data_IF_228908274419
#
_entry.id   IF_228908274419
#
_cell.length_a   1.000
_cell.length_b   1.000
_cell.length_c   1.000
_cell.angle_alpha   90.00
_cell.angle_beta   90.00
_cell.angle_gamma   90.00
#
_symmetry.space_group_name_H-M   'P 1'
#
loop_
_entity.id
_entity.type
_entity.pdbx_description
1 polymer ?
#
# COMPACT_ATOMS: atom_id res chain seq x y z
N UNK A 1 -19.26 29.17 0.26
CA UNK A 1 -18.18 28.19 0.92
C UNK A 1 -17.26 28.05 0.21
N UNK A 2 -16.31 28.59 0.23
CA UNK A 2 -15.24 29.11 -0.27
C UNK A 2 -14.10 27.83 -0.33
N UNK A 3 -13.55 26.99 -1.59
CA UNK A 3 -12.51 25.80 -1.33
C UNK A 3 -11.33 26.93 -1.03
N UNK A 4 -11.16 26.63 -0.06
CA UNK A 4 -9.81 26.75 0.23
C UNK A 4 -9.27 26.03 -0.38
N UNK A 5 -7.90 25.80 -1.20
CA UNK A 5 -6.77 25.44 -0.91
C UNK A 5 -6.26 25.40 -2.19
N UNK A 6 -5.48 26.49 -2.84
CA UNK A 6 -4.38 26.62 -4.11
C UNK A 6 -3.39 25.87 -3.68
N UNK A 7 -3.30 24.65 -2.67
CA UNK A 7 -1.87 24.07 -1.85
C UNK A 7 -1.69 23.50 -2.89
N UNK A 8 -0.52 23.91 -3.76
CA UNK A 8 0.05 21.98 -4.74
C UNK A 8 0.57 20.98 -4.20
N UNK A 9 -0.20 19.65 -4.31
CA UNK A 9 -0.07 18.91 -4.02
C UNK A 9 1.80 18.58 -3.64
N UNK A 10 2.27 18.21 -2.14
CA UNK A 10 3.56 17.83 -2.25
C UNK A 10 4.34 17.03 -3.19
N UNK A 11 3.50 15.59 -3.48
CA UNK A 11 3.75 14.92 -4.26
C UNK A 11 3.79 15.38 -6.27
N UNK A 12 3.02 15.99 -6.45
CA UNK A 12 3.27 15.99 -7.80
C UNK A 12 3.31 17.74 -8.16
N UNK A 13 3.21 18.76 -7.21
CA UNK A 13 3.62 20.46 -7.32
C UNK A 13 2.06 20.90 -8.54
N UNK A 14 0.77 19.72 -8.49
CA UNK A 14 -0.47 20.43 -9.20
C UNK A 14 -1.27 20.76 -8.27
N UNK A 15 -2.10 21.97 -8.32
CA UNK A 15 -3.65 22.36 -7.96
C UNK A 15 -4.13 22.15 -8.92
N UNK A 16 -5.45 21.66 -9.12
CA UNK A 16 -6.18 20.72 -8.10
C UNK A 16 -5.16 18.98 -8.27
N UNK A 17 -5.32 18.21 -7.39
CA UNK A 17 -4.23 17.16 -7.55
C UNK A 17 -5.41 16.03 -7.83
N UNK A 18 -4.61 16.15 -9.06
CA UNK A 18 -5.94 15.22 -9.94
C UNK A 18 -6.14 13.41 -9.17
N UNK A 19 -5.49 13.06 -8.18
CA UNK A 19 -5.92 12.18 -7.32
C UNK A 19 -7.15 12.81 -6.53
N UNK A 20 -7.42 13.67 -6.25
CA UNK A 20 -8.44 13.64 -5.62
C UNK A 20 -10.08 13.42 -5.91
N UNK A 21 -9.54 13.82 -7.47
CA UNK A 21 -11.01 13.76 -8.34
C UNK A 21 -11.19 12.15 -8.08
N UNK A 22 -10.66 11.01 -8.06
CA UNK A 22 -10.95 10.18 -8.21
C UNK A 22 -10.44 8.99 -6.86
N UNK A 23 -9.99 9.47 -5.86
CA UNK A 23 -9.88 9.08 -4.41
C UNK A 23 -11.21 8.60 -3.72
N UNK A 24 -12.66 8.58 -4.08
CA UNK A 24 -13.55 8.34 -3.07
C UNK A 24 -13.63 6.96 -4.19
N UNK A 25 -13.50 7.19 -4.96
CA UNK A 25 -14.09 5.80 -6.79
C UNK A 25 -13.49 4.66 -6.19
N UNK A 26 -11.62 4.85 -5.90
CA UNK A 26 -10.46 4.34 -6.00
C UNK A 26 -10.98 3.75 -4.49
N UNK A 27 -11.54 4.28 -3.43
CA UNK A 27 -11.89 3.83 -2.33
C UNK A 27 -13.17 2.63 -2.28
N UNK A 28 -13.88 3.30 -2.48
CA UNK A 28 -15.30 1.89 -2.83
C UNK A 28 -14.51 0.92 -3.89
N UNK A 29 -13.92 0.83 -5.21
CA UNK A 29 -13.37 0.09 -5.25
C UNK A 29 -12.18 -1.05 -4.78
N UNK A 30 -11.52 -0.01 -4.09
CA UNK A 30 -10.45 -0.78 -2.47
C UNK A 30 -11.04 -1.92 -2.14
N UNK A 31 -12.34 -1.38 -1.64
CA UNK A 31 -13.26 -2.53 -0.74
C UNK A 31 -14.16 -3.56 -1.20
N UNK A 32 -14.25 -3.17 -2.91
CA UNK A 32 -14.71 -4.71 -3.36
C UNK A 32 -13.54 -5.66 -3.77
N UNK A 33 -12.17 -5.06 -4.37
CA UNK A 33 -11.16 -6.37 -4.65
C UNK A 33 -10.81 -6.52 -3.27
N UNK A 34 -10.57 -6.09 -1.98
CA UNK A 34 -10.30 -6.50 -0.86
C UNK A 34 -10.26 -7.57 -0.45
N UNK A 35 -11.91 -8.16 -0.75
CA UNK A 35 -12.66 -8.91 -0.15
C UNK A 35 -11.86 -10.47 -1.69
N UNK A 36 -11.99 -10.41 -2.81
CA UNK A 36 -11.31 -11.41 -3.30
C UNK A 36 -10.01 -11.66 -3.66
N UNK A 37 -9.00 -10.66 -2.22
CA UNK A 37 -7.84 -10.56 -2.10
C UNK A 37 -7.54 -11.21 -0.84
N UNK A 38 -8.55 -11.85 -0.32
CA UNK A 38 -8.62 -12.06 1.39
C UNK A 38 -7.86 -13.49 1.55
N UNK A 39 -6.36 -13.49 2.07
CA UNK A 39 -5.88 -14.65 2.32
C UNK A 39 -4.81 -14.89 1.65
N UNK A 40 -4.32 -14.00 0.64
CA UNK A 40 -2.97 -13.32 -0.40
C UNK A 40 -2.02 -13.06 0.30
N UNK A 41 -0.60 -13.28 0.58
CA UNK A 41 0.23 -13.25 1.35
C UNK A 41 0.69 -11.84 0.83
N UNK A 42 0.50 -11.02 -0.33
CA UNK A 42 0.75 -9.75 -0.94
C UNK A 42 -0.40 -9.16 -1.29
N UNK A 43 -1.74 -9.18 -0.93
CA UNK A 43 -2.86 -8.42 -1.38
C UNK A 43 -2.53 -7.25 -1.34
N UNK A 44 -2.22 -6.34 -0.46
CA UNK A 44 -1.53 -4.81 -0.78
C UNK A 44 -1.26 -4.56 -1.87
N UNK A 45 0.29 -4.99 -2.05
CA UNK A 45 0.84 -4.80 -3.34
C UNK A 45 -0.38 -5.65 -4.41
N UNK A 46 -0.82 -6.34 -4.65
CA UNK A 46 -1.98 -6.50 -5.95
C UNK A 46 -3.35 -5.32 -6.08
N UNK A 47 -3.59 -5.33 -4.87
CA UNK A 47 -4.44 -4.12 -4.60
C UNK A 47 -4.23 -2.59 -5.34
N UNK A 48 -2.80 -2.19 -5.07
CA UNK A 48 -2.14 -1.35 -5.31
C UNK A 48 -1.67 -1.04 -6.40
N UNK A 49 -1.60 -1.97 -7.17
CA UNK A 49 -1.27 -2.53 -8.69
C UNK A 49 -2.49 -2.55 -9.27
N UNK A 50 -3.94 -2.94 -9.18
CA UNK A 50 -5.11 -3.19 -9.58
C UNK A 50 -5.89 -1.48 -9.43
N UNK A 51 -5.86 -1.08 -8.17
CA UNK A 51 -5.91 0.26 -7.80
C UNK A 51 -5.47 1.58 -8.84
N UNK A 52 -3.63 0.71 -9.37
CA UNK A 52 -2.93 2.18 -10.46
C UNK A 52 -3.61 2.13 -11.29
N UNK A 53 -4.25 0.87 -12.46
CA UNK A 53 -4.25 0.28 -13.66
C UNK A 53 -6.12 1.05 -13.45
N UNK A 54 -6.75 1.36 -12.64
CA UNK A 54 -7.95 1.56 -12.38
C UNK A 54 -7.92 3.03 -12.50
N UNK A 55 -7.02 3.83 -12.42
CA UNK A 55 -6.78 5.65 -12.05
C UNK A 55 -6.61 5.78 -13.60
N UNK A 56 -5.50 4.67 -14.31
CA UNK A 56 -4.94 5.55 -15.12
C UNK A 56 -5.99 5.46 -16.57
N UNK A 57 -7.06 4.47 -16.33
CA UNK A 57 -8.25 4.11 -17.10
C UNK A 57 -9.05 5.07 -17.10
N UNK A 58 -9.72 5.73 -15.62
CA UNK A 58 -10.04 6.75 -15.12
C UNK A 58 -9.64 7.93 -16.07
N UNK A 59 -8.51 8.45 -16.07
CA UNK A 59 -7.79 9.39 -16.63
C UNK A 59 -7.40 9.64 -17.80
N UNK A 60 -6.85 8.43 -18.60
CA UNK A 60 -6.60 8.70 -19.75
C UNK A 60 -7.58 7.46 -20.35
N UNK A 61 -8.67 6.93 -20.03
CA UNK A 61 -9.37 5.58 -21.10
C UNK A 61 -8.70 4.93 -21.52
N UNK A 62 -6.96 4.59 -21.02
CA UNK A 62 -6.06 3.19 -21.24
C UNK A 62 -6.13 2.71 -20.10
N UNK A 63 -6.04 1.39 -19.78
CA UNK A 63 -5.11 0.54 -18.91
C UNK A 63 -3.75 0.63 -19.05
N UNK A 64 -2.88 1.13 -20.11
CA UNK A 64 -1.95 1.63 -20.54
C UNK A 64 -1.30 2.81 -20.11
N UNK A 65 0.08 2.55 -19.23
CA UNK A 65 0.97 3.67 -19.01
C UNK A 65 1.28 3.76 -17.72
N UNK A 66 2.16 4.64 -17.20
CA UNK A 66 2.64 4.90 -16.00
C UNK A 66 2.14 5.47 -15.01
N UNK A 67 1.78 5.06 -13.75
CA UNK A 67 1.42 5.66 -12.64
C UNK A 67 1.74 7.09 -12.06
N UNK A 68 1.41 7.93 -12.30
CA UNK A 68 2.45 9.19 -11.71
C UNK A 68 2.43 8.74 -10.64
N UNK A 69 3.60 9.69 -10.22
CA UNK A 69 4.75 9.52 -8.54
C UNK A 69 3.19 9.94 -7.34
N UNK A 70 2.96 11.33 -7.47
CA UNK A 70 1.90 10.97 -6.71
C UNK A 70 0.52 10.17 -6.11
N UNK A 71 0.07 9.54 -7.11
CA UNK A 71 -1.03 8.67 -6.89
C UNK A 71 -0.05 7.15 -6.54
N UNK A 72 0.65 6.81 -6.92
CA UNK A 72 1.60 5.86 -6.50
C UNK A 72 2.54 6.23 -4.61
N UNK A 73 2.65 7.09 -4.64
CA UNK A 73 2.79 7.48 -2.90
C UNK A 73 1.35 7.85 -2.17
N UNK A 74 0.51 7.94 -2.48
CA UNK A 74 -0.96 8.08 -2.04
C UNK A 74 -1.42 6.50 -1.93
N UNK A 75 -1.57 5.77 -2.95
CA UNK A 75 -1.81 4.58 -3.19
C UNK A 75 -1.35 3.52 -1.94
N UNK A 76 0.15 3.81 -1.99
CA UNK A 76 1.12 2.84 -0.69
C UNK A 76 0.84 3.87 0.48
N UNK A 77 0.49 4.97 0.49
CA UNK A 77 0.04 5.45 2.10
C UNK A 77 -1.43 4.95 2.47
N UNK A 78 -2.28 4.48 2.19
CA UNK A 78 -4.00 4.20 2.09
C UNK A 78 -3.27 2.67 2.39
N UNK A 79 -2.76 1.52 1.86
CA UNK A 79 -3.09 0.54 1.29
C UNK A 79 -1.65 -0.07 1.58
N UNK A 80 -0.44 0.37 3.02
CA UNK A 80 0.84 -0.11 3.13
C UNK A 80 0.76 -1.54 3.19
N UNK A 81 1.86 -2.11 2.22
CA UNK A 81 2.27 -3.76 2.68
C UNK A 81 2.65 -4.20 3.94
N UNK A 82 2.40 -5.08 5.29
CA UNK A 82 2.50 -5.52 5.81
C UNK A 82 3.62 -5.55 6.29
N UNK A 83 5.09 -5.26 7.86
CA UNK A 83 5.82 -4.96 8.53
C UNK A 83 6.33 -6.24 7.84
N UNK A 84 7.93 -6.27 6.92
CA UNK A 84 8.55 -7.70 6.82
C UNK A 84 8.77 -7.80 8.16
N UNK A 85 8.17 -9.35 8.89
CA UNK A 85 8.58 -9.57 10.20
C UNK A 85 10.14 -10.00 9.72
N UNK A 86 10.70 -9.06 10.81
CA UNK A 86 12.65 -9.23 10.79
C UNK A 86 13.01 -10.92 11.40
N UNK A 87 12.61 -11.81 10.19
CA UNK A 87 12.91 -13.08 11.00
C UNK A 87 14.15 -12.65 12.15
N UNK A 88 13.65 -13.10 13.10
CA UNK A 88 14.57 -13.34 14.27
C UNK A 88 16.30 -14.30 13.75
N UNK A 89 17.17 -13.82 13.68
CA UNK A 89 17.84 -14.31 13.31
C UNK A 89 18.26 -15.23 14.30
N UNK A 90 18.34 -16.92 14.41
CA UNK A 90 19.10 -17.74 15.02
C UNK A 90 20.19 -17.49 15.76
N UNK A 91 20.82 -17.56 16.89
CA UNK A 91 21.35 -17.32 17.77
C UNK A 91 20.92 -17.48 19.39
N UNK A 92 20.59 -18.07 20.06
CA UNK A 92 21.06 -18.97 20.79
C UNK A 92 20.56 -20.05 21.56
N UNK A 93 21.03 -21.24 20.62
CA UNK A 93 20.70 -22.62 21.23
C UNK A 93 22.37 -22.71 21.65
N UNK A 94 22.64 -22.67 22.80
CA UNK A 94 23.52 -23.65 23.40
C UNK A 94 23.36 -24.04 24.05
N UNK A 95 23.38 -24.98 24.83
CA UNK A 95 23.88 -26.08 25.81
C UNK A 95 24.28 -25.58 27.35
N UNK A 96 22.87 -25.79 28.29
CA UNK A 96 23.58 -26.10 29.48
C UNK A 96 22.54 -27.04 29.96
N UNK A 97 22.71 -28.24 29.61
CA UNK A 97 22.65 -29.43 30.29
C UNK A 97 24.09 -29.51 30.98
N UNK A 98 23.99 -29.11 32.07
CA UNK A 98 25.41 -29.88 33.02
C UNK A 98 24.23 -30.59 34.35
N UNK A 99 24.39 -31.64 34.50
CA UNK A 99 23.74 -32.59 35.58
C UNK A 99 24.37 -32.00 36.86
N UNK A 100 23.40 -31.75 37.96
CA UNK A 100 24.10 -32.20 38.95
C UNK A 100 22.58 -33.11 39.45
N UNK A 101 22.49 -34.28 40.04
CA UNK A 101 22.02 -35.17 40.70
C UNK A 101 22.92 -36.03 40.85
N UNK A 102 23.75 -36.22 42.39
CA UNK A 102 24.09 -37.04 42.48
C UNK A 102 24.79 -37.03 44.34
N UNK A 103 23.76 -37.44 44.80
CA UNK A 103 24.15 -37.75 46.54
C UNK A 103 23.56 -36.71 47.69
#
# INVERSE_FOLDING_TARGET
MEPTTDTLCYWCGVAPCEWELYEEDLWLTAGRIKRKLRGRKHQNRVLRQTLGRIYIYKKTGSLCGAIPKCAAKKLKQYWPDPPRNVSGSSVDALQSTSNVALN
#
